data_IF_030880672423
#
_entry.id   IF_030880672423
#
_cell.length_a   1.000
_cell.length_b   1.000
_cell.length_c   1.000
_cell.angle_alpha   90.00
_cell.angle_beta   90.00
_cell.angle_gamma   90.00
#
_symmetry.space_group_name_H-M   'P 1'
#
loop_
_entity.id
_entity.type
_entity.pdbx_description
1 polymer ?
#
# COMPACT_ATOMS: atom_id res chain seq x y z
N UNK A 1 16.19 -4.71 3.68
CA UNK A 1 15.61 -3.79 4.20
C UNK A 1 14.59 -3.84 5.69
N UNK A 2 12.97 -4.78 5.90
CA UNK A 2 12.98 -4.72 7.49
C UNK A 2 14.03 -5.16 7.89
N UNK A 3 14.52 -5.97 7.96
CA UNK A 3 15.72 -6.27 8.74
C UNK A 3 16.58 -5.46 9.51
N UNK A 4 17.10 -4.34 8.35
CA UNK A 4 17.58 -3.27 8.94
C UNK A 4 16.72 -2.12 9.82
N UNK A 5 15.48 -2.08 9.12
CA UNK A 5 14.43 -1.32 9.93
C UNK A 5 14.04 -2.13 11.45
N UNK A 6 14.01 -3.19 11.27
CA UNK A 6 14.03 -3.85 12.84
C UNK A 6 14.96 -3.51 13.74
N UNK A 7 16.19 -3.47 13.66
CA UNK A 7 17.40 -2.82 14.36
C UNK A 7 17.23 -1.48 15.09
N UNK A 8 16.55 -0.59 14.35
CA UNK A 8 16.04 0.60 14.84
C UNK A 8 15.23 0.62 15.91
N UNK A 9 15.46 0.43 17.22
CA UNK A 9 14.55 0.97 18.12
C UNK A 9 14.37 2.04 18.77
N UNK A 10 14.98 3.07 17.92
CA UNK A 10 14.66 4.71 18.81
C UNK A 10 13.24 5.41 17.86
N UNK A 11 12.72 4.88 16.54
CA UNK A 11 12.08 5.25 16.04
C UNK A 11 10.47 4.69 15.26
N UNK A 12 9.93 4.65 15.59
CA UNK A 12 8.75 4.22 14.73
C UNK A 12 8.49 3.65 13.55
N UNK A 13 9.42 3.08 13.41
CA UNK A 13 9.54 2.70 11.31
C UNK A 13 8.47 1.49 10.71
N UNK A 14 8.42 2.02 9.51
CA UNK A 14 7.92 1.40 8.94
C UNK A 14 7.99 0.71 7.06
N UNK A 15 7.49 0.13 6.51
CA UNK A 15 7.88 0.26 5.48
C UNK A 15 6.68 -0.07 4.31
N UNK A 16 6.27 0.23 3.15
CA UNK A 16 5.31 0.52 2.46
C UNK A 16 6.10 -0.05 0.79
N UNK A 17 5.95 -1.22 0.61
CA UNK A 17 5.94 -1.61 -0.95
C UNK A 17 4.88 -2.04 -1.88
N UNK A 18 4.68 -1.22 -3.00
CA UNK A 18 3.89 -0.99 -3.86
C UNK A 18 4.57 -1.04 -5.09
N UNK A 19 3.98 -2.63 -5.92
CA UNK A 19 4.93 -2.08 -7.50
C UNK A 19 3.94 -0.99 -8.42
N UNK A 20 4.72 -0.24 -9.18
CA UNK A 20 4.09 0.45 -10.25
C UNK A 20 3.49 0.01 -11.02
N UNK A 21 3.68 -1.49 -11.83
CA UNK A 21 3.08 -2.16 -12.76
C UNK A 21 3.26 -4.02 -12.41
N UNK A 22 2.73 -4.33 -13.48
CA UNK A 22 3.18 -5.78 -13.15
C UNK A 22 3.40 -5.86 -14.44
N UNK A 23 3.62 -7.68 -15.09
CA UNK A 23 4.75 -8.40 -15.90
C UNK A 23 3.76 -9.51 -16.45
N UNK A 24 3.47 -9.13 -18.32
CA UNK A 24 3.30 -10.51 -19.28
C UNK A 24 4.68 -11.34 -19.12
N UNK A 25 4.53 -12.63 -18.89
CA UNK A 25 5.61 -13.73 -19.30
C UNK A 25 5.21 -14.75 -20.32
N UNK A 26 4.28 -14.29 -21.05
CA UNK A 26 4.28 -14.65 -22.35
C UNK A 26 2.41 -15.84 -22.48
N UNK A 27 1.39 -15.15 -21.62
CA UNK A 27 0.39 -15.48 -21.67
C UNK A 27 -0.07 -14.73 -23.00
N UNK A 28 -1.04 -15.68 -24.03
CA UNK A 28 -1.76 -15.43 -24.87
C UNK A 28 -0.78 -14.56 -26.28
N UNK A 29 0.53 -15.04 -25.65
CA UNK A 29 1.94 -14.42 -26.65
C UNK A 29 2.16 -12.90 -26.14
N UNK A 30 1.86 -12.55 -24.95
CA UNK A 30 1.74 -10.82 -24.51
C UNK A 30 3.11 -11.77 -23.41
N UNK A 31 4.64 -10.20 -24.00
CA UNK A 31 5.43 -10.22 -22.84
C UNK A 31 5.47 -8.95 -22.61
N UNK A 32 6.24 -8.72 -21.67
CA UNK A 32 6.52 -7.17 -20.70
C UNK A 32 5.01 -6.99 -20.42
N UNK A 33 5.15 -5.33 -20.70
CA UNK A 33 4.33 -4.57 -20.26
C UNK A 33 4.49 -3.50 -20.91
N UNK A 34 3.29 -2.50 -20.56
CA UNK A 34 2.80 -1.29 -21.54
C UNK A 34 2.04 -1.37 -22.67
N UNK A 35 0.50 -2.54 -22.55
CA UNK A 35 -0.46 -2.77 -23.11
C UNK A 35 -1.68 -1.66 -22.42
N UNK A 36 -1.81 -1.01 -23.25
CA UNK A 36 -2.78 0.09 -23.07
C UNK A 36 -3.70 -0.31 -22.18
N UNK A 37 -3.77 0.28 -21.24
CA UNK A 37 -4.81 0.22 -19.41
C UNK A 37 -5.92 -0.51 -20.01
N UNK A 38 -6.89 0.17 -20.72
CA UNK A 38 -8.40 -0.65 -21.32
C UNK A 38 -8.12 -2.33 -21.58
N UNK A 39 -7.24 -2.22 -22.21
CA UNK A 39 -7.39 -3.75 -22.57
C UNK A 39 -5.53 -4.92 -22.07
N UNK A 40 -5.16 -4.15 -20.86
CA UNK A 40 -4.09 -4.64 -19.87
C UNK A 40 -4.93 -5.86 -18.85
N UNK A 41 -4.12 -7.04 -19.85
CA UNK A 41 -3.99 -8.05 -18.94
C UNK A 41 -4.25 -8.19 -17.15
N UNK A 42 -4.62 -8.97 -15.91
CA UNK A 42 -4.83 -8.80 -14.78
C UNK A 42 -2.86 -8.88 -14.70
N UNK A 43 -2.31 -9.91 -15.44
CA UNK A 43 -0.73 -9.54 -15.16
C UNK A 43 -0.18 -8.72 -14.77
N UNK A 44 -0.62 -6.96 -15.86
CA UNK A 44 -0.17 -5.78 -15.80
C UNK A 44 -0.52 -5.04 -15.16
N UNK A 45 -1.89 -5.62 -14.26
CA UNK A 45 -2.89 -4.83 -13.41
C UNK A 45 -2.91 -4.76 -12.53
N UNK A 46 -2.54 -6.07 -12.00
CA UNK A 46 -3.05 -6.50 -10.48
C UNK A 46 -1.77 -6.68 -9.92
N UNK A 47 -1.19 -5.93 -9.00
CA UNK A 47 -0.07 -5.47 -8.31
C UNK A 47 0.23 -6.03 -6.88
N UNK A 48 1.25 -6.72 -6.86
CA UNK A 48 1.55 -6.51 -4.81
C UNK A 48 1.69 -5.02 -4.05
N UNK A 49 0.98 -5.48 -3.04
CA UNK A 49 1.42 -4.31 -2.31
C UNK A 49 1.65 -5.19 -0.59
N UNK A 50 3.18 -4.47 -0.35
CA UNK A 50 3.02 -4.96 1.51
C UNK A 50 2.99 -3.86 2.63
N UNK A 51 2.83 -3.96 3.60
CA UNK A 51 3.39 -3.03 4.58
C UNK A 51 3.81 -3.80 5.70
N UNK A 52 4.45 -3.41 6.32
CA UNK A 52 5.23 -3.36 7.71
C UNK A 52 5.58 -2.20 8.35
N UNK A 53 5.39 -2.64 9.60
CA UNK A 53 5.64 -1.78 11.11
C UNK A 53 6.25 -2.35 11.72
N UNK A 54 7.27 -1.46 12.31
CA UNK A 54 8.03 -1.94 13.70
C UNK A 54 7.15 -2.38 14.94
N UNK A 55 7.73 -3.16 15.79
CA UNK A 55 6.94 -3.18 17.43
C UNK A 55 6.88 -1.61 18.11
N UNK A 56 7.51 -1.09 17.59
CA UNK A 56 7.26 0.45 18.53
C UNK A 56 6.37 0.94 17.78
N UNK A 57 5.85 0.83 16.34
CA UNK A 57 4.94 1.57 15.61
C UNK A 57 3.33 1.06 16.54
N UNK A 58 3.52 -0.41 16.20
CA UNK A 58 2.23 -1.44 16.76
C UNK A 58 2.35 -0.54 18.17
N UNK A 59 2.95 -0.97 18.82
CA UNK A 59 2.55 -0.07 20.53
C UNK A 59 1.79 1.60 20.34
N UNK A 60 2.31 2.11 19.71
CA UNK A 60 1.51 3.36 19.70
C UNK A 60 0.96 3.56 18.71
N UNK A 61 -0.15 3.30 18.01
CA UNK A 61 -0.33 2.88 16.51
C UNK A 61 -1.40 1.73 16.36
N UNK A 62 -1.51 0.90 17.39
CA UNK A 62 -2.32 -0.39 17.00
C UNK A 62 -3.42 -0.56 16.44
N UNK A 63 -4.34 1.01 16.41
CA UNK A 63 -5.74 0.71 15.73
C UNK A 63 -5.08 1.07 14.31
N UNK A 64 -4.51 2.04 13.96
CA UNK A 64 -3.68 1.96 12.28
C UNK A 64 -3.61 0.40 11.66
N UNK A 65 -2.75 0.05 12.42
CA UNK A 65 -2.41 -1.19 11.90
C UNK A 65 -3.36 -2.11 11.82
N UNK A 66 -4.41 -2.17 12.95
CA UNK A 66 -5.79 -3.25 12.78
C UNK A 66 -6.64 -2.50 11.57
N UNK A 67 -6.83 -1.63 11.51
CA UNK A 67 -7.36 -1.16 10.18
C UNK A 67 -6.74 -1.26 9.03
N UNK A 68 -5.35 -1.18 8.68
CA UNK A 68 -5.36 -1.54 7.41
C UNK A 68 -4.49 -3.01 7.31
N UNK A 69 -4.54 -4.13 8.33
CA UNK A 69 -4.71 -5.28 8.63
C UNK A 69 -6.38 -6.13 7.59
N UNK A 70 -7.52 -5.14 8.31
CA UNK A 70 -8.44 -5.68 7.65
C UNK A 70 -9.06 -5.16 6.36
N UNK A 71 -8.15 -3.99 5.43
CA UNK A 71 -7.86 -3.71 4.31
C UNK A 71 -7.58 -4.55 3.23
N UNK A 72 -6.68 -5.66 3.77
CA UNK A 72 -5.79 -7.05 2.89
C UNK A 72 -6.96 -8.13 1.79
N UNK A 73 -8.03 -7.38 1.87
CA UNK A 73 -9.45 -8.31 1.31
C UNK A 73 -9.75 -7.47 0.24
N UNK A 74 -10.24 -6.41 0.59
CA UNK A 74 -10.34 -5.01 -0.52
C UNK A 74 -9.36 -4.83 -1.70
N UNK A 75 -10.82 -4.63 -2.70
CA UNK A 75 -9.82 -4.10 -3.73
C UNK A 75 -9.55 -2.58 -3.59
N UNK A 76 -7.95 -2.69 -3.81
CA UNK A 76 -7.54 -1.34 -3.74
C UNK A 76 -6.75 -0.65 -4.98
N UNK A 77 -6.03 0.22 -5.02
CA UNK A 77 -4.95 0.46 -6.55
C UNK A 77 -4.07 1.73 -5.70
N UNK A 78 -3.44 2.11 -6.76
CA UNK A 78 -2.61 3.19 -6.30
C UNK A 78 -2.67 4.67 -6.10
N UNK A 79 -4.23 4.75 -6.51
CA UNK A 79 -5.04 5.63 -5.54
C UNK A 79 -5.31 5.81 -4.38
N UNK A 80 -5.35 4.93 -3.32
CA UNK A 80 -5.10 4.95 -2.04
C UNK A 80 -3.35 5.28 -1.59
N UNK A 81 -2.54 5.51 -2.21
CA UNK A 81 -1.04 5.24 -1.74
C UNK A 81 -1.28 7.15 -1.24
N UNK A 82 -1.96 7.78 -2.39
CA UNK A 82 -1.69 9.66 -1.19
C UNK A 82 -2.21 9.95 0.12
N UNK A 83 -3.51 9.68 0.47
CA UNK A 83 -4.51 9.80 1.24
C UNK A 83 -4.32 9.26 2.13
N UNK A 84 -3.60 8.07 1.89
CA UNK A 84 -3.28 6.96 2.70
C UNK A 84 -1.87 7.43 3.94
N UNK A 85 -1.28 7.74 3.02
CA UNK A 85 -0.10 8.58 3.60
C UNK A 85 0.13 9.60 4.39
N UNK A 86 -0.57 10.43 3.92
CA UNK A 86 -1.10 11.49 5.07
C UNK A 86 -1.67 10.88 5.96
N UNK A 87 -2.95 10.35 6.16
CA UNK A 87 -3.25 9.94 7.43
C UNK A 87 -2.25 9.14 8.34
N UNK A 88 -1.41 8.30 7.63
CA UNK A 88 -0.49 7.54 8.75
C UNK A 88 0.67 8.30 8.96
N UNK A 89 1.09 9.36 8.56
CA UNK A 89 1.50 10.48 8.96
C UNK A 89 1.10 11.67 10.17
N UNK A 90 -0.26 11.39 10.25
CA UNK A 90 -1.28 12.18 10.68
C UNK A 90 -0.80 14.07 9.94
N UNK A 91 -0.95 14.13 9.18
CA UNK A 91 -0.92 15.34 8.25
C UNK A 91 -2.19 16.01 8.05
N UNK A 92 -2.57 16.98 8.09
CA UNK A 92 -4.15 17.70 7.98
C UNK A 92 -3.87 18.59 7.01
N UNK A 93 -4.72 18.41 5.28
CA UNK A 93 -4.27 19.04 4.22
C UNK A 93 -6.00 18.90 4.03
N UNK A 94 -6.49 19.79 2.99
CA UNK A 94 -7.71 19.78 2.31
C UNK A 94 -7.69 19.38 0.70
N UNK A 95 -7.14 18.79 0.90
CA UNK A 95 -6.49 17.61 -0.79
C UNK A 95 -7.04 16.12 -0.44
N UNK A 96 -7.02 16.09 0.49
CA UNK A 96 -7.48 14.54 0.88
C UNK A 96 -8.79 13.88 0.60
N UNK A 97 -8.84 13.04 -0.07
CA UNK A 97 -9.74 12.44 -0.25
C UNK A 97 -10.16 11.05 0.66
N UNK A 98 -10.81 11.40 1.42
CA UNK A 98 -11.24 10.58 2.46
C UNK A 98 -12.07 9.20 2.03
N UNK A 99 -12.62 9.22 1.00
CA UNK A 99 -13.05 8.03 0.21
C UNK A 99 -11.56 6.92 -0.12
N UNK A 100 -10.95 7.38 -0.63
CA UNK A 100 -9.58 6.84 -0.55
C UNK A 100 -8.36 6.46 0.28
N UNK A 101 -8.78 6.56 1.36
CA UNK A 101 -8.11 6.96 2.83
C UNK A 101 -8.15 5.53 3.34
N UNK A 102 -7.31 4.58 3.45
CA UNK A 102 -7.25 3.35 3.87
C UNK A 102 -7.73 3.24 5.06
N UNK A 103 -7.29 3.91 5.55
CA UNK A 103 -7.58 4.86 7.47
C UNK A 103 -8.53 5.01 7.76
N UNK A 104 -9.21 5.41 6.43
CA UNK A 104 -10.26 6.32 7.02
C UNK A 104 -12.00 5.20 6.87
N UNK A 105 -11.62 3.91 6.31
CA UNK A 105 -12.69 2.81 6.30
C UNK A 105 -12.86 1.74 7.09
N UNK A 106 -12.20 1.91 8.24
CA UNK A 106 -12.49 1.42 9.66
C UNK A 106 -12.86 2.05 10.32
N UNK A 107 -13.20 3.15 10.67
CA UNK A 107 -14.37 3.70 11.62
C UNK A 107 -15.54 3.66 11.47
#
# INVERSE_FOLDING_TARGET
MINTLKEISKYQTGLWYLSDHGESTGEHGLYLHGSPYAIAPSQQTHVPMIMWFSESWKQHNLAQVNCLSQQTKQKLSQDNLFPSLLSLLDVKTQVVNNKLDMLSQCK
#
